data_IF_470616744964
#
_entry.id   IF_470616744964
#
_cell.length_a   1.000
_cell.length_b   1.000
_cell.length_c   1.000
_cell.angle_alpha   90.00
_cell.angle_beta   90.00
_cell.angle_gamma   90.00
#
_symmetry.space_group_name_H-M   'P 1'
#
loop_
_entity.id
_entity.type
_entity.pdbx_description
1 polymer ?
#
# COMPACT_ATOMS: atom_id res chain seq x y z
N UNK A 1 2.92 4.55 19.96
CA UNK A 1 2.76 4.09 18.30
C UNK A 1 4.32 4.71 18.32
N UNK A 2 5.34 3.77 17.45
CA UNK A 2 6.57 4.24 17.15
C UNK A 2 6.54 4.80 16.08
N UNK A 3 8.06 5.40 15.22
CA UNK A 3 8.15 5.94 13.94
C UNK A 3 7.71 5.18 13.30
N UNK A 4 8.01 3.50 12.89
CA UNK A 4 8.03 2.48 12.51
C UNK A 4 6.41 2.41 11.89
N UNK A 5 5.97 2.14 13.56
CA UNK A 5 4.37 1.95 13.01
C UNK A 5 3.44 2.65 12.45
N UNK A 6 3.97 3.90 12.62
CA UNK A 6 3.44 4.97 12.00
C UNK A 6 3.80 5.24 10.11
N UNK A 7 4.75 4.47 9.88
CA UNK A 7 5.11 4.57 8.52
C UNK A 7 4.19 3.46 7.79
N UNK A 8 4.67 2.33 8.71
CA UNK A 8 3.61 1.28 8.05
C UNK A 8 2.09 1.46 8.16
N UNK A 9 1.49 1.84 8.89
CA UNK A 9 0.13 2.37 8.91
C UNK A 9 -0.33 2.94 7.83
N UNK A 10 0.70 4.17 7.13
CA UNK A 10 0.56 5.18 6.14
C UNK A 10 0.81 4.60 5.53
N UNK A 11 1.77 3.17 4.54
CA UNK A 11 2.07 2.51 4.17
C UNK A 11 0.55 1.67 3.43
N UNK A 12 -0.17 1.56 4.67
CA UNK A 12 -0.90 0.33 4.84
C UNK A 12 -2.18 0.84 4.12
N UNK A 13 -2.53 2.59 4.85
CA UNK A 13 -3.78 3.18 4.24
C UNK A 13 -3.54 3.17 2.55
N UNK A 14 -1.93 3.65 1.88
CA UNK A 14 -1.78 4.02 0.71
C UNK A 14 -2.02 2.66 -0.02
N UNK A 15 -2.15 1.43 0.15
CA UNK A 15 -2.53 0.19 -0.31
C UNK A 15 -3.63 -0.12 -0.39
N UNK A 16 -4.25 0.46 0.45
CA UNK A 16 -6.08 -0.04 0.62
C UNK A 16 -6.95 1.35 -0.05
N UNK A 17 -5.69 2.42 -0.28
CA UNK A 17 -6.90 3.82 -1.00
C UNK A 17 -6.53 3.20 -2.89
N UNK A 18 -5.52 2.60 -2.70
CA UNK A 18 -5.24 2.28 -4.13
C UNK A 18 -6.15 1.22 -4.85
N UNK A 19 -6.87 0.33 -4.37
CA UNK A 19 -7.52 -1.27 -4.59
C UNK A 19 -8.71 -0.23 -4.16
N UNK A 20 -9.27 0.48 -3.45
CA UNK A 20 -10.57 1.10 -3.50
C UNK A 20 -10.53 2.13 -4.51
N UNK A 21 -10.06 2.79 -5.28
CA UNK A 21 -9.62 3.66 -6.27
C UNK A 21 -10.26 2.96 -7.63
N UNK A 22 -8.88 2.09 -7.26
CA UNK A 22 -8.97 0.57 -8.62
C UNK A 22 -10.48 0.36 -8.65
N UNK A 23 -11.04 -0.11 -7.66
CA UNK A 23 -12.30 -0.90 -7.86
C UNK A 23 -13.24 -0.10 -8.30
N UNK A 24 -13.15 1.48 -7.71
CA UNK A 24 -14.55 2.19 -8.18
C UNK A 24 -14.10 2.67 -9.63
N UNK A 25 -12.77 2.62 -10.07
CA UNK A 25 -13.06 3.39 -11.26
C UNK A 25 -11.58 2.23 -12.51
N UNK A 26 -12.80 1.27 -12.90
CA UNK A 26 -11.73 0.24 -13.44
C UNK A 26 -11.18 0.37 -14.92
N UNK A 27 -11.68 1.93 -15.07
CA UNK A 27 -11.30 2.27 -16.89
C UNK A 27 -10.04 3.30 -16.84
N UNK A 28 -10.00 3.30 -15.30
CA UNK A 28 -8.77 4.51 -15.54
C UNK A 28 -7.37 4.01 -15.72
N UNK A 29 -6.55 4.02 -16.14
CA UNK A 29 -5.28 3.98 -15.99
C UNK A 29 -4.69 3.64 -14.93
N UNK A 30 -3.65 2.50 -14.45
CA UNK A 30 -3.23 2.46 -13.01
C UNK A 30 -2.26 3.63 -12.96
N UNK A 31 -1.74 4.43 -13.78
CA UNK A 31 -0.95 6.00 -13.66
C UNK A 31 -1.82 6.51 -13.13
N UNK A 32 -2.79 7.13 -13.76
CA UNK A 32 -3.91 8.26 -13.47
C UNK A 32 -4.06 7.68 -12.05
N UNK A 33 -4.49 6.12 -11.31
CA UNK A 33 -5.20 6.13 -10.03
C UNK A 33 -3.96 6.24 -8.95
N UNK A 34 -2.73 6.11 -9.50
CA UNK A 34 -1.58 6.56 -8.53
C UNK A 34 -1.30 7.43 -8.41
N UNK A 35 -1.40 8.32 -9.03
CA UNK A 35 -1.09 9.99 -9.27
C UNK A 35 -2.51 10.52 -8.52
N UNK A 36 -3.26 10.07 -8.08
CA UNK A 36 -4.36 10.26 -7.52
C UNK A 36 -4.50 9.73 -6.08
N UNK A 37 -4.05 8.99 -5.75
CA UNK A 37 -3.35 8.37 -4.29
C UNK A 37 -2.57 9.01 -3.66
N UNK A 38 -1.50 9.90 -4.87
CA UNK A 38 -0.11 10.44 -4.53
C UNK A 38 -1.07 11.96 -3.53
N UNK A 39 -1.88 12.24 -4.41
CA UNK A 39 -2.39 13.53 -4.18
C UNK A 39 -3.15 13.55 -2.58
N UNK A 40 -3.97 12.86 -2.84
CA UNK A 40 -4.58 12.37 -1.80
C UNK A 40 -4.29 12.01 -0.10
N UNK A 41 -2.14 11.66 -0.43
CA UNK A 41 -1.89 11.33 0.59
C UNK A 41 -0.90 12.09 0.97
N UNK A 42 -0.66 13.37 0.16
CA UNK A 42 0.75 13.70 -0.15
C UNK A 42 2.13 13.30 -0.35
N UNK A 43 1.61 12.19 -1.26
CA UNK A 43 2.97 11.81 -1.74
C UNK A 43 3.33 11.73 -3.04
N UNK A 44 4.92 11.74 -3.30
CA UNK A 44 5.66 11.49 -4.90
C UNK A 44 4.58 10.25 -5.72
N UNK A 45 4.06 10.09 -6.78
CA UNK A 45 3.69 9.12 -7.50
C UNK A 45 4.86 7.75 -7.39
N UNK A 46 6.12 8.02 -7.41
CA UNK A 46 7.16 7.09 -7.21
C UNK A 46 7.33 6.75 -6.16
N UNK A 47 6.69 7.44 -4.91
CA UNK A 47 6.55 6.92 -3.31
C UNK A 47 5.34 6.04 -3.23
N UNK A 48 4.58 6.09 -3.80
CA UNK A 48 3.32 4.96 -4.12
C UNK A 48 3.65 3.97 -4.72
N UNK A 49 4.08 4.13 -5.60
CA UNK A 49 4.73 3.00 -6.71
C UNK A 49 5.84 2.25 -5.37
N UNK A 50 6.44 2.78 -5.08
CA UNK A 50 7.48 2.03 -4.26
C UNK A 50 6.61 1.12 -2.91
N UNK A 51 5.47 2.00 -2.60
CA UNK A 51 4.89 1.63 -1.03
C UNK A 51 4.12 0.08 -1.86
N UNK A 52 3.51 -0.19 -3.25
CA UNK A 52 2.87 -1.08 -3.78
C UNK A 52 3.76 -2.28 -4.25
N UNK A 53 5.10 -1.76 -4.59
CA UNK A 53 5.56 -3.02 -4.88
C UNK A 53 6.81 -3.44 -3.87
N UNK A 54 6.56 -3.15 -2.57
CA UNK A 54 7.14 -3.18 -1.57
C UNK A 54 8.75 -2.86 -1.59
N UNK A 55 9.48 -1.86 -2.37
CA UNK A 55 10.65 -1.52 -3.00
C UNK A 55 11.13 -1.12 -1.65
N UNK A 56 12.38 -1.26 -1.97
CA UNK A 56 13.42 0.04 -0.72
C UNK A 56 13.06 -0.56 0.96
N UNK A 57 13.08 0.78 1.34
CA UNK A 57 12.22 1.44 2.50
C UNK A 57 10.91 0.87 3.24
N UNK A 58 9.94 0.47 2.02
CA UNK A 58 8.67 0.39 1.90
C UNK A 58 8.64 -1.31 2.31
N UNK A 59 9.61 -1.99 2.11
CA UNK A 59 9.34 -3.45 2.55
C UNK A 59 8.68 -3.85 3.77
N UNK A 60 7.65 -3.62 3.92
CA UNK A 60 7.14 -4.28 5.42
C UNK A 60 6.51 -5.52 4.66
N UNK A 61 7.53 -6.19 5.00
CA UNK A 61 7.16 -7.96 4.88
C UNK A 61 6.40 -8.22 5.94
N UNK A 62 5.08 -8.69 5.57
CA UNK A 62 4.17 -9.77 6.57
C UNK A 62 5.26 -10.49 6.97
N UNK A 63 5.28 -10.08 8.72
CA UNK A 63 5.33 -11.22 9.45
C UNK A 63 4.92 -12.33 8.90
N UNK A 64 5.87 -13.85 9.29
CA UNK A 64 5.49 -15.11 8.36
C UNK A 64 3.79 -15.05 8.98
N UNK A 65 3.19 -14.94 8.12
CA UNK A 65 1.68 -15.94 8.77
C UNK A 65 2.13 -17.03 9.43
N UNK A 66 2.12 -16.91 10.90
CA UNK A 66 1.91 -18.53 11.22
C UNK A 66 0.82 -19.01 11.04
N UNK A 67 1.45 -20.44 10.16
CA UNK A 67 0.75 -21.63 9.85
C UNK A 67 -0.81 -20.95 10.29
N UNK A 68 -1.83 -20.61 9.40
CA UNK A 68 -3.36 -21.31 9.44
C UNK A 68 -2.58 -22.88 10.18
N UNK A 69 -2.89 -23.48 11.60
CA UNK A 69 -3.02 -24.54 12.17
C UNK A 69 -3.84 -25.56 11.27
N UNK A 70 -3.28 -26.73 10.58
CA UNK A 70 -4.28 -27.81 10.03
C UNK A 70 -4.45 -28.15 10.94
N UNK A 71 -5.47 -27.97 11.95
CA UNK A 71 -5.74 -29.20 12.51
C UNK A 71 -7.33 -29.64 12.52
N UNK A 72 -6.83 -30.70 11.33
CA UNK A 72 -8.05 -31.82 11.89
C UNK A 72 -9.65 -31.38 11.63
#
# INVERSE_FOLDING_TARGET
MTRKERLTERNNQVRKMFYELHGKHKEWRVDAIIDKVGEKMFLASRTVEAILNYEGIYGDAPAPKSQLQLSL
#
